data_IF_766150921802
#
_entry.id   IF_766150921802
#
_cell.length_a   1.000
_cell.length_b   1.000
_cell.length_c   1.000
_cell.angle_alpha   90.00
_cell.angle_beta   90.00
_cell.angle_gamma   90.00
#
_symmetry.space_group_name_H-M   'P 1'
#
loop_
_entity.id
_entity.type
_entity.pdbx_description
1 polymer ?
#
# COMPACT_ATOMS: atom_id res chain seq x y z
N UNK A 1 -52.83 -29.89 -79.82
CA UNK A 1 -53.02 -29.23 -78.53
C UNK A 1 -51.89 -29.19 -77.31
N UNK A 2 -51.01 -28.54 -77.43
CA UNK A 2 -50.97 -27.23 -76.19
C UNK A 2 -50.44 -27.62 -74.83
N UNK A 3 -49.65 -27.51 -74.15
CA UNK A 3 -49.66 -26.26 -73.37
C UNK A 3 -47.86 -26.28 -72.47
N UNK A 4 -47.38 -25.58 -72.63
CA UNK A 4 -45.52 -24.99 -72.43
C UNK A 4 -45.89 -24.82 -70.76
N UNK A 5 -44.90 -25.65 -70.06
CA UNK A 5 -44.64 -25.21 -68.84
C UNK A 5 -43.10 -25.03 -68.44
N UNK A 6 -42.86 -23.51 -68.20
CA UNK A 6 -41.42 -23.18 -68.08
C UNK A 6 -41.28 -23.51 -66.80
N UNK A 7 -40.10 -24.23 -66.90
CA UNK A 7 -39.24 -24.14 -65.58
C UNK A 7 -38.19 -23.06 -65.31
N UNK A 8 -38.82 -22.13 -63.58
CA UNK A 8 -38.36 -21.21 -63.13
C UNK A 8 -36.97 -21.95 -62.62
N UNK A 9 -35.57 -21.72 -62.70
CA UNK A 9 -34.78 -22.32 -61.75
C UNK A 9 -34.63 -21.03 -60.60
N UNK A 10 -34.80 -20.93 -59.76
CA UNK A 10 -34.33 -20.43 -58.34
C UNK A 10 -33.20 -20.66 -57.92
N UNK A 11 -32.33 -19.39 -58.27
CA UNK A 11 -30.67 -19.39 -58.16
C UNK A 11 -30.56 -19.52 -55.89
N UNK A 12 -30.73 -20.12 -55.11
CA UNK A 12 -30.57 -20.17 -53.87
C UNK A 12 -29.61 -19.35 -53.70
N UNK A 13 -29.45 -17.69 -53.26
CA UNK A 13 -27.72 -17.30 -53.04
C UNK A 13 -27.68 -17.60 -51.51
N UNK A 14 -26.50 -18.29 -51.41
CA UNK A 14 -26.28 -18.60 -49.74
C UNK A 14 -25.63 -17.37 -49.10
N UNK A 15 -26.36 -15.97 -48.93
CA UNK A 15 -25.10 -15.29 -48.04
C UNK A 15 -25.00 -15.47 -46.45
N UNK A 16 -23.20 -16.13 -46.83
CA UNK A 16 -22.33 -16.54 -45.40
C UNK A 16 -22.15 -15.21 -44.12
N UNK A 17 -23.02 -15.31 -43.77
CA UNK A 17 -23.11 -14.69 -42.75
C UNK A 17 -21.69 -15.11 -42.02
N UNK A 18 -20.35 -13.85 -41.97
CA UNK A 18 -19.27 -13.72 -41.44
C UNK A 18 -19.93 -13.49 -39.97
N UNK A 19 -19.93 -14.08 -38.94
CA UNK A 19 -20.30 -13.76 -37.76
C UNK A 19 -18.87 -13.66 -37.56
N UNK A 20 -18.02 -12.18 -37.64
CA UNK A 20 -16.65 -11.87 -36.91
C UNK A 20 -17.30 -11.57 -35.57
N UNK A 21 -16.22 -12.82 -34.39
CA UNK A 21 -16.79 -12.70 -33.11
C UNK A 21 -15.66 -11.12 -32.62
N UNK A 22 -16.47 -10.12 -32.53
CA UNK A 22 -16.19 -8.86 -31.54
C UNK A 22 -15.62 -9.79 -30.45
N UNK A 23 -13.96 -10.09 -30.12
CA UNK A 23 -13.62 -10.12 -28.95
C UNK A 23 -13.97 -9.22 -28.01
N UNK A 24 -14.85 -8.66 -27.30
CA UNK A 24 -14.85 -8.16 -26.35
C UNK A 24 -13.53 -8.40 -25.19
N UNK A 25 -12.50 -7.48 -25.81
CA UNK A 25 -11.83 -6.64 -24.82
C UNK A 25 -12.01 -6.16 -23.75
N UNK A 26 -12.87 -6.73 -23.14
CA UNK A 26 -12.74 -6.17 -21.90
C UNK A 26 -11.74 -5.40 -21.17
N UNK A 27 -11.35 -4.42 -21.67
CA UNK A 27 -10.78 -3.59 -20.90
C UNK A 27 -10.41 -3.28 -19.59
N UNK A 28 -10.19 -4.26 -18.54
CA UNK A 28 -10.07 -3.90 -17.12
C UNK A 28 -9.47 -3.03 -17.18
N UNK A 29 -11.35 -2.41 -16.16
CA UNK A 29 -11.33 -0.52 -16.34
C UNK A 29 -10.18 -0.52 -15.11
N UNK A 30 -9.71 0.52 -15.28
CA UNK A 30 -8.93 0.84 -14.36
C UNK A 30 -9.08 0.95 -12.92
N UNK A 31 -8.71 0.63 -12.07
CA UNK A 31 -9.73 1.01 -10.59
C UNK A 31 -9.35 2.25 -10.40
N UNK A 32 -10.57 3.01 -9.39
CA UNK A 32 -10.83 4.34 -8.93
C UNK A 32 -9.47 4.65 -7.91
N UNK A 33 -9.00 5.64 -8.33
CA UNK A 33 -8.26 6.10 -7.09
C UNK A 33 -8.42 6.27 -5.87
N UNK A 34 -8.20 6.02 -4.64
CA UNK A 34 -8.82 6.54 -3.03
C UNK A 34 -8.21 7.61 -2.66
N UNK A 35 -8.64 8.98 -3.44
CA UNK A 35 -8.06 10.38 -3.09
C UNK A 35 -8.21 10.68 -1.68
N UNK A 36 -9.20 10.23 -0.93
CA UNK A 36 -9.27 10.24 0.58
C UNK A 36 -8.22 9.27 1.25
N UNK A 37 -6.83 9.00 0.75
CA UNK A 37 -6.00 8.33 1.27
C UNK A 37 -4.90 9.39 1.79
N UNK A 38 -5.18 10.49 0.73
CA UNK A 38 -3.72 11.73 0.55
C UNK A 38 -4.37 12.82 1.18
N UNK A 39 -4.17 13.49 2.01
CA UNK A 39 -4.18 14.97 2.13
C UNK A 39 -3.58 16.15 2.28
N UNK A 40 -3.96 17.27 1.54
CA UNK A 40 -2.76 18.41 1.97
C UNK A 40 -2.78 18.75 2.78
N UNK A 41 -1.63 19.42 3.41
CA UNK A 41 -0.94 20.50 4.28
C UNK A 41 -2.20 21.16 4.62
N UNK A 42 -2.97 22.51 2.92
CA UNK A 42 -3.71 23.11 3.42
C UNK A 42 -5.08 22.72 4.01
N UNK A 43 -5.27 21.23 3.34
CA UNK A 43 -6.76 20.88 4.04
C UNK A 43 -7.07 20.37 5.30
N UNK A 44 -5.22 19.61 6.16
CA UNK A 44 -5.38 19.56 7.17
C UNK A 44 -5.33 21.00 8.06
N UNK A 45 -4.74 21.59 7.66
CA UNK A 45 -5.09 23.03 8.33
C UNK A 45 -6.23 23.40 8.61
N UNK A 46 -7.10 23.41 7.67
CA UNK A 46 -8.52 23.89 7.68
C UNK A 46 -9.23 22.58 8.61
N UNK A 47 -8.39 21.78 9.33
CA UNK A 47 -8.88 20.79 10.25
C UNK A 47 -8.85 21.09 11.42
N UNK A 48 -7.82 21.43 11.78
CA UNK A 48 -6.87 21.35 13.32
C UNK A 48 -8.08 21.39 14.42
N UNK A 49 -8.92 22.17 13.91
CA UNK A 49 -10.12 22.44 15.39
C UNK A 49 -11.07 21.53 15.42
N UNK A 50 -11.33 20.37 14.33
CA UNK A 50 -12.19 19.38 14.43
C UNK A 50 -12.35 18.06 14.88
N UNK A 51 -13.14 17.54 16.04
CA UNK A 51 -12.74 16.92 17.23
C UNK A 51 -13.06 15.54 16.00
N UNK A 52 -13.25 15.35 15.17
CA UNK A 52 -13.13 14.35 14.48
C UNK A 52 -12.22 13.72 13.41
N UNK A 53 -11.19 14.58 13.76
CA UNK A 53 -9.62 14.44 12.95
C UNK A 53 -8.70 14.41 14.16
N UNK A 54 -8.23 12.92 14.23
CA UNK A 54 -7.06 12.70 15.00
C UNK A 54 -5.76 12.78 14.23
N UNK A 55 -4.79 13.07 14.55
CA UNK A 55 -3.43 13.54 14.14
C UNK A 55 -2.43 13.40 14.91
N UNK A 56 -1.86 12.22 14.09
CA UNK A 56 -0.81 11.61 14.36
C UNK A 56 0.65 11.64 14.21
N UNK A 57 1.75 11.85 15.10
CA UNK A 57 2.90 12.11 14.53
C UNK A 57 4.24 10.92 14.91
N UNK A 58 4.86 10.34 14.01
CA UNK A 58 5.16 8.96 14.15
C UNK A 58 6.80 9.18 13.71
N UNK A 59 7.72 8.95 15.26
CA UNK A 59 8.95 9.35 14.70
C UNK A 59 9.35 7.76 15.72
N UNK A 60 11.43 7.71 15.19
CA UNK A 60 11.46 6.96 16.38
C UNK A 60 12.12 7.08 17.92
N UNK A 61 12.13 8.89 18.02
CA UNK A 61 11.88 9.47 19.00
C UNK A 61 11.36 10.42 19.18
N UNK A 62 10.92 11.41 20.28
CA UNK A 62 10.68 12.87 20.37
C UNK A 62 11.38 13.65 20.00
N UNK A 63 12.31 13.74 19.48
CA UNK A 63 13.14 14.77 19.54
C UNK A 63 12.60 16.06 18.50
N UNK A 64 12.10 15.23 17.41
CA UNK A 64 11.60 15.90 15.71
C UNK A 64 10.08 16.89 16.55
N UNK A 65 9.16 15.69 17.60
CA UNK A 65 7.82 16.35 17.89
C UNK A 65 8.17 17.43 19.15
N UNK A 66 9.23 17.47 19.71
CA UNK A 66 9.21 18.23 20.64
C UNK A 66 10.18 19.40 20.60
N UNK A 67 10.87 19.11 19.15
CA UNK A 67 11.40 21.03 18.36
C UNK A 67 9.62 21.12 17.78
N UNK A 68 8.75 20.86 17.44
CA UNK A 68 7.36 21.46 16.73
C UNK A 68 7.11 20.14 16.04
N UNK A 69 5.69 20.33 16.09
CA UNK A 69 4.59 19.50 15.28
C UNK A 69 3.38 20.14 15.13
N UNK A 70 2.72 19.67 13.81
CA UNK A 70 1.50 20.03 13.72
C UNK A 70 0.51 19.97 15.00
N UNK A 71 0.06 21.67 14.78
CA UNK A 71 -1.05 21.49 16.31
C UNK A 71 -1.87 20.25 16.22
N UNK A 72 -1.81 19.96 17.62
CA UNK A 72 -2.84 19.47 18.76
C UNK A 72 -2.67 17.73 17.54
N UNK A 73 -1.15 17.17 17.30
CA UNK A 73 -0.63 15.66 16.63
C UNK A 73 -0.24 15.57 17.99
N UNK A 74 -0.85 14.44 18.34
CA UNK A 74 -0.32 13.06 19.24
C UNK A 74 0.93 12.36 18.82
N UNK A 75 2.29 11.92 20.11
CA UNK A 75 2.98 11.35 19.34
C UNK A 75 3.04 10.34 19.41
N UNK A 76 3.57 8.99 18.37
CA UNK A 76 3.64 7.78 18.51
C UNK A 76 5.03 7.29 18.48
N UNK A 77 5.27 6.86 19.26
CA UNK A 77 7.19 5.83 18.71
C UNK A 77 6.93 4.83 17.81
N UNK A 78 7.59 4.90 17.00
CA UNK A 78 7.91 3.53 15.89
C UNK A 78 8.08 2.27 16.43
N UNK A 79 8.66 2.20 17.58
CA UNK A 79 8.70 0.85 18.17
C UNK A 79 7.54 0.40 19.24
N UNK A 80 6.16 1.04 18.87
CA UNK A 80 5.12 0.82 19.53
C UNK A 80 4.41 0.52 18.65
N UNK A 81 4.62 0.20 17.13
CA UNK A 81 3.97 -0.54 16.04
C UNK A 81 4.41 -1.42 15.58
N UNK A 82 5.59 -1.69 15.96
CA UNK A 82 6.39 -2.55 15.62
C UNK A 82 7.27 -3.95 16.48
N UNK A 83 7.48 -4.53 16.90
CA UNK A 83 7.78 -6.07 17.31
C UNK A 83 9.10 -6.59 16.86
N UNK A 84 9.97 -7.21 17.62
CA UNK A 84 11.05 -8.04 17.21
C UNK A 84 10.54 -9.36 17.73
N UNK A 85 9.65 -10.38 16.72
CA UNK A 85 9.43 -11.56 16.97
C UNK A 85 9.77 -12.89 16.47
N UNK A 86 10.70 -13.78 16.98
CA UNK A 86 11.30 -15.13 16.41
C UNK A 86 12.89 -14.91 15.46
N UNK A 87 13.18 -13.50 15.97
CA UNK A 87 14.27 -12.70 15.69
C UNK A 87 13.59 -12.29 13.78
N UNK A 88 12.90 -12.19 13.88
CA UNK A 88 12.14 -10.93 13.05
C UNK A 88 11.98 -9.69 13.35
N UNK A 89 12.49 -8.59 12.86
CA UNK A 89 12.36 -7.44 13.00
C UNK A 89 11.00 -6.71 12.28
N UNK A 90 10.51 -5.49 13.04
CA UNK A 90 9.22 -4.94 12.67
C UNK A 90 7.65 -5.40 12.62
N UNK A 91 7.91 -6.64 12.81
CA UNK A 91 6.51 -7.35 12.52
C UNK A 91 5.46 -7.03 13.11
N UNK A 92 3.94 -6.80 13.27
CA UNK A 92 3.23 -6.69 13.72
C UNK A 92 3.30 -6.77 15.19
N UNK A 93 2.77 -6.10 16.04
CA UNK A 93 2.66 -6.06 17.30
C UNK A 93 1.12 -7.35 17.65
N UNK A 94 1.06 -7.63 18.64
CA UNK A 94 -0.37 -8.16 19.11
C UNK A 94 -1.61 -7.22 18.87
N UNK A 95 -2.45 -7.92 18.44
CA UNK A 95 -3.78 -6.44 18.38
C UNK A 95 -3.63 -6.26 19.63
N UNK A 96 -4.33 -6.42 20.79
CA UNK A 96 -4.69 -6.27 21.97
C UNK A 96 -3.76 -4.79 22.34
N UNK A 97 -2.07 -5.00 21.77
CA UNK A 97 -1.13 -4.03 22.25
C UNK A 97 -1.64 -2.91 20.82
N UNK A 98 -1.68 -2.88 19.94
CA UNK A 98 -2.17 -2.28 19.06
C UNK A 98 -3.45 -1.51 19.44
N UNK A 99 -4.68 -1.97 19.75
CA UNK A 99 -5.83 -1.52 20.27
C UNK A 99 -5.47 -0.59 21.45
N UNK A 100 -5.30 -0.58 22.31
CA UNK A 100 -4.66 0.28 24.06
C UNK A 100 -3.84 1.59 24.03
N UNK A 101 -2.71 1.03 22.44
CA UNK A 101 -2.06 1.84 21.99
C UNK A 101 -2.91 3.21 21.08
N UNK A 102 -3.41 2.94 20.40
CA UNK A 102 -4.44 3.53 19.67
C UNK A 102 -5.85 4.18 20.12
N UNK A 103 -6.40 3.85 21.20
CA UNK A 103 -6.95 3.75 22.42
C UNK A 103 -6.37 4.98 22.60
N UNK A 104 -5.79 4.73 24.26
CA UNK A 104 -4.69 6.10 24.96
C UNK A 104 -4.65 7.14 24.03
N UNK A 105 -4.34 7.22 22.22
CA UNK A 105 -3.70 8.16 21.47
C UNK A 105 -5.24 8.42 21.38
N UNK A 106 -6.49 8.55 21.69
CA UNK A 106 -7.81 8.93 21.18
C UNK A 106 -8.51 8.43 19.76
N UNK A 107 -7.99 7.24 19.49
CA UNK A 107 -8.31 7.29 18.29
C UNK A 107 -9.48 5.90 18.65
N UNK A 108 -10.57 6.61 18.21
CA UNK A 108 -11.96 5.55 18.26
C UNK A 108 -12.38 4.89 16.93
N UNK A 109 -13.71 4.30 16.69
CA UNK A 109 -14.36 3.93 15.92
C UNK A 109 -14.67 4.87 14.71
N UNK A 110 -14.50 6.04 15.04
CA UNK A 110 -15.17 7.21 14.66
C UNK A 110 -14.04 7.90 13.84
N UNK A 111 -14.24 9.00 13.12
CA UNK A 111 -13.45 10.40 12.48
C UNK A 111 -12.38 9.61 11.74
N UNK A 112 -11.67 10.95 11.77
CA UNK A 112 -10.49 10.56 10.23
C UNK A 112 -8.84 10.59 11.16
N UNK A 113 -8.39 9.57 10.65
CA UNK A 113 -6.77 9.35 11.24
C UNK A 113 -5.65 10.19 10.20
N UNK A 114 -5.00 10.94 10.79
CA UNK A 114 -4.39 11.67 9.56
C UNK A 114 -2.79 11.35 10.40
N UNK A 115 -1.93 10.89 9.13
CA UNK A 115 -0.68 10.23 9.81
C UNK A 115 0.65 10.91 8.97
N UNK A 116 1.65 11.33 9.69
CA UNK A 116 3.05 11.87 9.11
C UNK A 116 3.77 11.78 10.16
N UNK A 117 5.14 11.69 9.40
CA UNK A 117 6.55 11.28 10.41
C UNK A 117 7.64 12.77 10.01
N UNK A 118 8.52 12.20 10.61
CA UNK A 118 9.54 13.28 9.74
C UNK A 118 10.79 12.36 8.66
N UNK A 119 11.59 13.16 8.64
CA UNK A 119 12.58 12.61 7.60
C UNK A 119 11.47 12.09 5.79
N UNK A 120 11.72 10.71 6.02
CA UNK A 120 11.02 10.17 4.25
C UNK A 120 9.86 9.31 4.47
N UNK A 121 9.10 9.85 5.88
CA UNK A 121 7.12 9.22 6.16
C UNK A 121 7.42 7.51 6.04
N UNK A 122 8.42 6.86 6.34
CA UNK A 122 8.21 5.39 6.30
C UNK A 122 7.57 4.90 7.53
N UNK A 123 7.58 5.88 8.46
CA UNK A 123 6.90 5.63 9.96
C UNK A 123 5.41 5.74 10.02
N UNK A 124 5.11 6.75 9.03
CA UNK A 124 3.68 6.85 8.86
C UNK A 124 3.27 5.92 7.88
N UNK A 125 3.97 5.45 6.92
CA UNK A 125 2.93 4.42 5.93
C UNK A 125 3.01 3.21 7.14
N UNK A 126 4.17 2.78 7.72
CA UNK A 126 4.11 1.87 8.76
C UNK A 126 3.11 1.87 10.05
N UNK A 127 2.76 3.01 9.95
CA UNK A 127 1.38 3.14 10.71
C UNK A 127 0.30 2.90 9.98
N UNK A 128 -0.19 3.58 9.03
CA UNK A 128 -1.15 3.35 8.05
C UNK A 128 -1.34 1.45 7.51
N UNK A 129 -0.62 0.74 7.73
CA UNK A 129 -0.13 -0.30 7.31
C UNK A 129 -1.19 -1.51 8.24
N UNK A 130 -0.45 -0.52 9.43
CA UNK A 130 -1.12 -1.31 11.24
C UNK A 130 -2.46 -0.66 11.24
N UNK A 131 -2.80 0.00 10.86
CA UNK A 131 -4.09 0.76 10.91
C UNK A 131 -5.19 -0.20 9.66
N UNK A 132 -4.60 -0.29 8.88
CA UNK A 132 -5.52 -1.26 7.75
C UNK A 132 -5.61 -2.59 8.11
N UNK A 133 -4.36 -3.15 9.26
CA UNK A 133 -4.42 -4.17 9.59
C UNK A 133 -5.41 -4.79 10.38
N UNK A 134 -5.32 -3.40 11.28
CA UNK A 134 -6.97 -3.48 12.14
C UNK A 134 -8.04 -2.87 11.52
N UNK A 135 -8.27 -2.84 10.29
CA UNK A 135 -9.48 -2.27 9.66
C UNK A 135 -9.64 -1.06 10.13
N UNK A 136 -9.20 -0.34 9.85
CA UNK A 136 -9.33 1.03 10.30
C UNK A 136 -8.99 2.02 8.95
N UNK A 137 -8.15 1.07 8.20
CA UNK A 137 -7.24 2.15 6.57
C UNK A 137 -8.00 2.71 5.71
N UNK A 138 -9.45 2.28 5.72
CA UNK A 138 -10.16 3.21 5.10
C UNK A 138 -10.74 4.97 5.51
N UNK A 139 -10.22 4.81 6.98
CA UNK A 139 -10.33 6.12 7.53
C UNK A 139 -8.98 6.89 7.96
N UNK A 140 -8.02 6.28 7.65
CA UNK A 140 -6.52 6.76 7.96
C UNK A 140 -6.01 7.37 6.30
N UNK A 141 -5.37 8.38 6.74
CA UNK A 141 -5.12 9.07 5.67
C UNK A 141 -3.61 9.69 5.77
N UNK A 142 -2.38 9.57 4.71
CA UNK A 142 -1.22 10.72 5.40
C UNK A 142 -1.41 11.78 4.72
N UNK A 143 -0.50 12.69 5.70
CA UNK A 143 -0.44 13.84 5.29
C UNK A 143 1.01 14.29 3.95
N UNK A 144 0.43 14.85 2.71
CA UNK A 144 1.57 14.78 1.69
C UNK A 144 2.48 15.61 1.71
N UNK A 145 3.57 15.35 1.43
CA UNK A 145 4.72 15.56 2.06
C UNK A 145 5.47 15.58 3.79
N UNK A 146 4.60 15.28 4.48
CA UNK A 146 4.93 15.22 5.97
C UNK A 146 5.20 16.39 6.34
N UNK A 147 6.06 16.54 7.78
CA UNK A 147 6.25 17.49 8.35
C UNK A 147 7.13 18.22 7.51
N UNK A 148 8.15 18.35 6.94
CA UNK A 148 9.13 18.64 6.23
C UNK A 148 7.92 19.57 5.26
N UNK A 149 7.14 19.14 4.72
CA UNK A 149 6.23 20.39 3.80
C UNK A 149 5.52 21.26 4.57
N UNK A 150 5.09 20.74 5.65
CA UNK A 150 4.53 21.26 6.53
C UNK A 150 5.09 23.23 6.74
N UNK A 151 6.69 22.60 7.35
CA UNK A 151 7.63 22.90 8.50
C UNK A 151 7.44 24.26 6.77
N UNK A 152 8.18 23.85 5.36
CA UNK A 152 8.69 24.52 4.13
C UNK A 152 7.19 26.17 3.62
N UNK A 153 6.21 25.50 3.96
CA UNK A 153 4.98 25.91 3.98
C UNK A 153 4.77 27.60 4.89
N UNK A 154 5.79 27.14 6.17
CA UNK A 154 5.81 28.30 7.13
C UNK A 154 4.70 28.16 7.87
N UNK A 155 3.75 26.73 8.37
CA UNK A 155 2.57 26.86 8.77
C UNK A 155 2.71 26.84 10.34
N UNK A 156 1.90 26.71 11.07
CA UNK A 156 2.00 27.33 12.61
C UNK A 156 2.51 25.52 13.67
N UNK A 157 3.27 25.63 14.50
CA UNK A 157 3.77 24.58 14.69
C UNK A 157 3.66 24.65 16.45
N UNK A 158 3.59 23.58 17.17
CA UNK A 158 3.03 23.60 18.63
C UNK A 158 4.41 22.53 19.14
N UNK A 159 5.36 22.59 20.30
CA UNK A 159 5.72 22.14 20.94
C UNK A 159 5.36 21.38 22.51
N UNK A 160 4.49 21.63 22.73
CA UNK A 160 3.16 21.55 23.71
C UNK A 160 2.19 20.37 23.34
N UNK A 161 2.63 18.77 23.72
CA UNK A 161 1.64 17.73 23.71
C UNK A 161 0.34 18.28 23.94
N UNK A 162 -0.81 17.72 22.93
CA UNK A 162 -2.51 18.15 23.60
C UNK A 162 -2.64 17.56 24.74
N UNK A 163 -3.48 17.62 25.47
CA UNK A 163 -4.08 16.47 26.84
C UNK A 163 -5.05 15.54 25.75
N UNK A 164 -5.01 14.49 26.08
CA UNK A 164 -5.52 13.46 24.70
C UNK A 164 -6.75 12.35 26.09
N UNK A 165 -7.95 13.04 25.40
CA UNK A 165 -9.26 12.23 26.50
C UNK A 165 -9.17 11.04 25.62
N UNK A 166 -8.82 9.56 26.24
CA UNK A 166 -8.84 8.93 25.70
C UNK A 166 -10.21 8.02 24.81
N UNK A 167 -9.65 7.78 23.85
CA UNK A 167 -11.27 7.04 22.97
C UNK A 167 -11.44 6.26 23.54
N UNK A 168 -13.08 4.82 23.57
CA UNK A 168 -12.89 3.62 23.34
C UNK A 168 -13.02 3.45 21.67
N UNK A 169 -12.14 2.18 21.94
CA UNK A 169 -12.00 1.59 20.64
C UNK A 169 -12.77 0.14 20.71
N UNK A 170 -14.06 0.36 20.97
CA UNK A 170 -15.21 -0.81 21.08
C UNK A 170 -14.57 -2.17 20.22
N UNK A 171 -14.37 -2.90 20.56
CA UNK A 171 -13.97 -4.48 20.15
C UNK A 171 -15.44 -4.43 19.59
N UNK A 172 -15.70 -4.10 18.26
CA UNK A 172 -17.32 -4.34 17.74
C UNK A 172 -17.25 -5.78 16.76
N UNK A 173 -17.86 -6.69 17.33
CA UNK A 173 -17.60 -8.08 16.64
C UNK A 173 -18.77 -7.90 15.05
N UNK A 174 -18.41 -5.98 14.69
CA UNK A 174 -19.30 -5.91 13.28
C UNK A 174 -18.24 -6.60 12.17
N UNK A 175 -18.69 -7.19 11.24
CA UNK A 175 -17.82 -7.48 9.86
C UNK A 175 -17.21 -6.60 9.65
N UNK A 176 -17.63 -5.47 9.83
CA UNK A 176 -17.41 -3.87 9.30
C UNK A 176 -15.49 -3.67 9.98
N UNK A 177 -15.11 -4.27 10.43
CA UNK A 177 -14.13 -4.17 11.48
C UNK A 177 -12.84 -4.96 12.61
N UNK A 178 -13.37 -5.92 11.19
CA UNK A 178 -12.46 -7.67 11.33
C UNK A 178 -11.21 -6.95 11.27
N UNK A 179 -10.43 -7.54 11.93
CA UNK A 179 -8.23 -7.36 11.47
C UNK A 179 -8.47 -8.21 10.37
N UNK A 180 -7.90 -7.68 9.37
CA UNK A 180 -7.52 -7.66 7.90
C UNK A 180 -6.21 -9.24 7.91
N UNK A 181 -6.29 -10.13 8.63
CA UNK A 181 -5.55 -11.28 8.75
C UNK A 181 -5.29 -11.26 7.47
N UNK A 182 -5.68 -11.11 6.38
CA UNK A 182 -5.51 -11.36 4.37
C UNK A 182 -4.19 -10.16 4.02
N UNK A 183 -4.03 -9.09 4.96
CA UNK A 183 -3.21 -8.07 4.67
C UNK A 183 -1.87 -8.29 4.65
N UNK A 184 -1.44 -9.85 5.63
CA UNK A 184 -0.34 -10.11 5.78
C UNK A 184 -0.29 -11.26 5.02
N UNK A 185 0.82 -12.01 4.83
CA UNK A 185 1.42 -13.36 3.80
C UNK A 185 3.23 -13.65 4.89
N UNK A 186 2.93 -15.04 5.06
CA UNK A 186 3.65 -15.73 5.62
C UNK A 186 4.33 -16.25 4.25
N UNK A 187 5.67 -16.50 4.43
CA UNK A 187 6.24 -17.71 3.68
C UNK A 187 6.12 -18.38 2.75
N UNK A 188 5.27 -19.46 3.68
CA UNK A 188 4.41 -20.26 2.67
C UNK A 188 3.22 -20.38 1.30
N UNK A 189 2.50 -19.02 1.91
CA UNK A 189 1.96 -18.09 1.13
C UNK A 189 2.25 -17.64 -0.04
N UNK A 190 3.91 -16.79 -0.11
CA UNK A 190 4.58 -16.59 -0.95
C UNK A 190 5.30 -17.40 -1.78
N UNK A 191 5.50 -18.36 -1.27
CA UNK A 191 6.43 -19.32 -1.86
C UNK A 191 5.43 -20.52 -3.05
N UNK A 192 4.11 -20.51 -2.32
CA UNK A 192 2.81 -21.28 -3.38
C UNK A 192 2.32 -20.33 -4.53
N UNK A 193 2.88 -19.43 -4.54
CA UNK A 193 2.22 -18.32 -5.60
C UNK A 193 3.11 -17.67 -6.48
N UNK A 194 4.40 -18.10 -6.25
CA UNK A 194 5.06 -17.68 -6.87
C UNK A 194 5.20 -17.42 -8.74
N UNK A 195 4.40 -18.83 -8.94
CA UNK A 195 4.48 -18.89 -10.91
C UNK A 195 2.64 -18.24 -10.73
N UNK A 196 1.57 -18.17 -10.10
CA UNK A 196 0.49 -17.71 -10.52
C UNK A 196 0.75 -16.38 -11.04
N UNK A 197 -0.19 -16.71 -12.33
CA UNK A 197 -0.51 -15.41 -13.71
C UNK A 197 -1.13 -13.84 -12.50
N UNK A 198 -2.19 -14.52 -11.28
CA UNK A 198 -3.29 -13.70 -11.05
C UNK A 198 -2.33 -12.95 -10.05
N UNK A 199 -1.27 -13.27 -9.15
CA UNK A 199 -0.74 -12.94 -8.46
C UNK A 199 1.09 -11.94 -9.11
N UNK A 200 1.17 -10.76 -8.71
CA UNK A 200 2.23 -9.85 -8.74
C UNK A 200 3.29 -9.62 -7.49
N UNK A 201 4.13 -9.85 -7.52
CA UNK A 201 5.22 -10.03 -6.20
C UNK A 201 5.77 -8.32 -6.72
N UNK A 202 5.86 -7.37 -5.66
CA UNK A 202 7.04 -6.11 -5.78
C UNK A 202 8.01 -5.81 -4.77
N UNK A 203 8.82 -5.73 -5.10
CA UNK A 203 10.15 -5.45 -4.40
C UNK A 203 10.52 -4.05 -4.15
N UNK A 204 10.28 -3.55 -3.22
CA UNK A 204 10.42 -2.16 -2.50
C UNK A 204 11.62 -1.37 -2.50
N UNK A 205 12.83 -2.55 -2.64
CA UNK A 205 14.23 -2.29 -1.92
C UNK A 205 14.65 -1.49 -3.48
N UNK A 206 16.27 -0.91 -3.10
CA UNK A 206 17.16 -0.14 -3.91
C UNK A 206 17.56 -1.40 -4.82
N UNK A 207 17.72 -0.45 -6.10
CA UNK A 207 17.65 -2.29 -7.33
C UNK A 207 18.90 -2.41 -7.56
N UNK A 208 20.33 -2.22 -6.33
CA UNK A 208 21.59 -2.95 -6.15
C UNK A 208 21.36 -3.96 -5.16
N UNK A 209 20.02 -4.21 -4.03
CA UNK A 209 19.78 -4.81 -3.29
C UNK A 209 19.10 -6.06 -4.23
N UNK A 210 17.60 -5.67 -4.95
CA UNK A 210 17.42 -6.28 -5.77
C UNK A 210 18.48 -7.19 -6.68
N UNK A 211 19.12 -6.76 -7.39
CA UNK A 211 20.25 -7.42 -8.49
C UNK A 211 21.08 -8.75 -7.48
N UNK A 212 21.49 -8.29 -6.34
CA UNK A 212 21.88 -8.98 -5.36
C UNK A 212 23.46 -9.60 -5.65
N UNK A 213 24.11 -8.61 -5.31
CA UNK A 213 25.63 -9.07 -5.86
C UNK A 213 26.83 -9.59 -4.68
N UNK A 214 26.21 -9.22 -3.13
CA UNK A 214 27.12 -9.23 -2.07
C UNK A 214 27.54 -10.51 -0.95
N UNK A 215 25.93 -11.20 -1.45
CA UNK A 215 26.42 -12.80 -0.85
C UNK A 215 25.87 -13.90 -1.57
N UNK A 216 26.24 -14.80 -0.90
CA UNK A 216 25.47 -16.25 -1.92
C UNK A 216 24.04 -16.11 -1.66
N UNK A 217 23.26 -16.03 -0.51
CA UNK A 217 21.75 -15.47 -0.48
C UNK A 217 21.28 -14.07 -0.96
N UNK A 218 22.28 -13.26 -1.63
CA UNK A 218 21.71 -11.83 -2.20
C UNK A 218 20.38 -11.98 -3.81
N UNK A 219 19.66 -11.22 -3.54
CA UNK A 219 19.16 -11.30 -4.72
C UNK A 219 17.43 -10.80 -4.37
N UNK A 220 16.99 -11.68 -5.01
CA UNK A 220 15.34 -11.21 -4.85
C UNK A 220 14.64 -12.45 -5.22
N UNK A 221 12.84 -12.73 -4.86
CA UNK A 221 11.89 -13.52 -4.85
C UNK A 221 12.03 -13.88 -6.47
N UNK A 222 11.98 -15.26 -6.61
CA UNK A 222 11.44 -15.67 -8.41
C UNK A 222 9.97 -14.64 -8.59
N UNK A 223 10.12 -14.05 -9.95
CA UNK A 223 9.15 -13.29 -10.50
C UNK A 223 8.70 -11.80 -9.62
N UNK A 224 9.56 -11.67 -8.45
CA UNK A 224 8.95 -10.10 -8.59
C UNK A 224 9.59 -8.95 -9.22
N UNK A 225 8.96 -8.07 -9.22
CA UNK A 225 9.25 -6.74 -10.03
C UNK A 225 10.11 -5.81 -8.89
N UNK A 226 10.87 -5.09 -9.46
CA UNK A 226 11.50 -4.00 -8.72
C UNK A 226 10.97 -2.67 -9.12
N UNK A 227 10.34 -2.38 -7.96
CA UNK A 227 10.24 -0.65 -7.79
C UNK A 227 10.35 -0.05 -6.61
N UNK A 228 11.76 0.67 -6.20
CA UNK A 228 12.12 1.61 -5.10
C UNK A 228 11.29 2.39 -4.74
N UNK A 229 10.88 2.30 -3.48
CA UNK A 229 9.39 3.11 -2.87
C UNK A 229 9.71 4.65 -2.88
N UNK A 230 11.14 4.95 -2.93
CA UNK A 230 11.08 6.27 -2.84
C UNK A 230 11.08 6.78 -4.73
N UNK A 231 10.66 5.58 -5.57
CA UNK A 231 10.53 6.18 -6.51
C UNK A 231 9.35 6.96 -6.95
N UNK A 232 8.26 6.54 -5.89
CA UNK A 232 6.70 7.02 -5.50
C UNK A 232 6.65 8.25 -5.13
N UNK A 233 8.07 9.54 -4.51
CA UNK A 233 8.24 10.49 -4.12
C UNK A 233 8.48 11.30 -5.62
N UNK A 234 8.32 12.41 -5.48
CA UNK A 234 8.93 14.01 -6.31
C UNK A 234 10.26 13.75 -6.11
N UNK A 235 10.90 13.64 -4.90
CA UNK A 235 12.17 13.85 -4.95
C UNK A 235 12.97 13.73 -3.55
N UNK A 236 14.17 13.86 -3.34
CA UNK A 236 14.33 13.75 -1.93
C UNK A 236 14.44 14.75 -1.30
N UNK A 237 14.15 16.07 -1.92
CA UNK A 237 14.01 17.47 -1.33
C UNK A 237 12.40 17.70 -1.08
N UNK A 238 11.50 17.17 -2.06
CA UNK A 238 10.16 17.04 -1.90
C UNK A 238 9.72 15.68 -1.91
N UNK A 239 8.93 15.33 -0.26
CA UNK A 239 8.70 14.04 -0.24
C UNK A 239 6.70 14.09 -0.68
N UNK A 240 6.54 14.88 -1.09
CA UNK A 240 5.32 14.23 -1.93
C UNK A 240 4.99 13.31 -2.51
N UNK A 241 3.65 12.90 -2.91
CA UNK A 241 3.54 11.40 -3.75
C UNK A 241 3.66 12.36 -5.03
N UNK A 242 4.24 11.73 -6.24
CA UNK A 242 3.76 11.70 -7.60
C UNK A 242 2.74 11.52 -7.52
N UNK A 243 1.84 12.49 -8.67
CA UNK A 243 0.74 11.79 -9.65
C UNK A 243 0.16 10.86 -9.67
N UNK A 244 -1.29 10.52 -9.61
CA UNK A 244 -1.74 9.39 -9.65
C UNK A 244 -1.75 8.98 -10.74
N UNK A 245 -1.53 8.85 -11.73
CA UNK A 245 -1.25 9.10 -13.20
C UNK A 245 0.02 8.64 -13.75
N UNK A 246 1.03 8.95 -13.00
CA UNK A 246 2.43 8.76 -13.10
C UNK A 246 2.76 7.75 -12.41
N UNK A 247 1.78 7.27 -11.01
CA UNK A 247 2.42 6.09 -10.28
C UNK A 247 2.03 5.14 -10.97
N UNK A 248 0.91 5.08 -11.44
CA UNK A 248 -0.25 4.33 -12.26
C UNK A 248 0.71 3.77 -13.76
N UNK A 249 1.21 4.39 -14.40
CA UNK A 249 2.33 4.61 -15.30
C UNK A 249 3.35 3.57 -15.19
N UNK A 250 4.13 3.68 -13.94
CA UNK A 250 5.31 3.28 -13.37
C UNK A 250 4.74 1.83 -13.07
N UNK A 251 3.70 1.55 -12.37
CA UNK A 251 3.03 -0.35 -11.91
C UNK A 251 2.84 -1.09 -13.80
N UNK A 252 2.04 -0.25 -14.31
CA UNK A 252 2.26 -0.60 -15.98
C UNK A 252 3.29 -1.16 -16.89
N UNK A 253 3.76 -0.24 -16.77
CA UNK A 253 5.74 -0.46 -17.19
C UNK A 253 6.36 -1.68 -16.76
N UNK A 254 6.19 -2.09 -15.30
CA UNK A 254 6.33 -3.59 -14.43
C UNK A 254 5.34 -4.72 -14.89
N UNK A 255 4.33 -4.21 -16.02
CA UNK A 255 3.26 -5.13 -16.38
C UNK A 255 2.80 -5.36 -14.98
N UNK A 256 2.04 -4.62 -13.78
CA UNK A 256 1.22 -5.31 -13.42
C UNK A 256 -0.17 -4.86 -13.79
N UNK A 257 -0.91 -5.83 -13.88
CA UNK A 257 -2.60 -5.71 -14.19
C UNK A 257 -3.13 -5.23 -12.95
N UNK A 258 -4.78 -4.55 -13.76
CA UNK A 258 -5.25 -4.02 -12.42
C UNK A 258 -6.06 -5.41 -11.96
N UNK A 259 -6.43 -6.17 -12.18
CA UNK A 259 -7.17 -7.67 -11.46
C UNK A 259 -6.28 -8.64 -10.78
N UNK A 260 -4.87 -8.50 -11.10
CA UNK A 260 -3.84 -8.92 -10.11
C UNK A 260 -4.08 -8.70 -8.48
N UNK A 261 -4.13 -9.32 -7.69
CA UNK A 261 -3.27 -9.20 -6.24
C UNK A 261 -1.95 -9.08 -6.45
N UNK A 262 -1.64 -8.55 -5.59
CA UNK A 262 0.10 -7.69 -5.58
C UNK A 262 0.19 -8.05 -4.27
N UNK A 263 1.72 -8.68 -3.96
CA UNK A 263 2.54 -8.65 -2.60
C UNK A 263 3.40 -8.19 -2.83
N UNK A 264 3.72 -6.65 -1.32
CA UNK A 264 4.90 -5.84 -1.42
C UNK A 264 5.76 -6.36 -0.51
N UNK A 265 7.17 -6.37 -0.80
CA UNK A 265 7.86 -6.82 0.19
C UNK A 265 9.44 -6.21 0.47
N UNK A 266 10.22 -6.45 1.27
CA UNK A 266 11.19 -5.54 1.44
C UNK A 266 12.63 -6.06 1.73
N UNK A 267 13.20 -5.72 3.31
CA UNK A 267 13.91 -6.35 3.67
C UNK A 267 13.42 -7.08 5.04
N UNK A 268 12.26 -5.97 5.62
CA UNK A 268 11.87 -6.02 7.31
C UNK A 268 10.57 -5.41 7.15
N UNK A 269 9.81 -5.74 6.09
CA UNK A 269 8.42 -5.08 6.23
C UNK A 269 8.29 -3.42 6.54
N UNK A 270 9.58 -2.54 6.25
CA UNK A 270 9.23 -1.10 6.54
C UNK A 270 9.35 -0.64 5.54
N UNK A 271 9.76 -0.42 4.56
CA UNK A 271 10.12 -0.26 3.07
C UNK A 271 8.84 -0.37 2.20
N UNK A 272 8.23 -1.59 2.21
CA UNK A 272 7.12 -2.11 1.64
C UNK A 272 5.60 -1.97 1.97
N UNK A 273 5.70 -1.21 3.13
CA UNK A 273 4.52 -0.37 3.32
C UNK A 273 4.40 0.75 2.44
N UNK A 274 5.08 1.48 2.45
CA UNK A 274 4.98 2.76 1.67
C UNK A 274 4.68 2.39 -0.05
N UNK A 275 5.64 0.68 -0.33
CA UNK A 275 4.51 0.76 -1.95
C UNK A 275 3.12 -0.18 -1.55
N UNK A 276 3.09 -0.84 -0.46
CA UNK A 276 1.57 -1.06 0.01
C UNK A 276 0.52 0.05 0.20
N UNK A 277 0.72 1.07 0.24
CA UNK A 277 -0.09 2.50 0.74
C UNK A 277 -0.15 2.73 -1.22
N UNK A 278 0.96 3.15 -1.70
CA UNK A 278 0.70 3.68 -3.23
C UNK A 278 -0.39 2.47 -3.50
N UNK A 279 -0.28 1.61 -3.63
CA UNK A 279 -0.74 0.38 -4.70
C UNK A 279 -2.48 0.71 -3.58
N UNK A 280 -2.86 0.44 -2.70
CA UNK A 280 -4.19 1.13 -1.63
C UNK A 280 -4.43 2.34 -2.43
N UNK A 281 -3.82 3.46 -2.32
CA UNK A 281 -4.14 4.63 -2.90
C UNK A 281 -4.77 4.11 -4.69
N UNK A 282 -3.75 3.84 -5.01
CA UNK A 282 -4.40 3.59 -6.51
C UNK A 282 -5.71 2.46 -7.12
N UNK A 283 -6.16 2.12 -5.63
CA UNK A 283 -7.26 1.06 -5.97
C UNK A 283 -7.04 -0.66 -5.73
N UNK A 284 -5.72 -0.82 -6.15
CA UNK A 284 -5.25 -2.49 -6.21
C UNK A 284 -5.53 -3.18 -4.55
N UNK A 285 -5.34 -4.30 -5.13
CA UNK A 285 -5.63 -5.98 -3.91
C UNK A 285 -4.42 -6.07 -3.76
N UNK A 286 -4.04 -5.26 -2.46
CA UNK A 286 -2.29 -5.65 -1.86
C UNK A 286 -2.59 -6.37 -0.44
N UNK A 287 -1.33 -6.63 -0.62
CA UNK A 287 -1.42 -7.54 0.95
C UNK A 287 0.21 -7.46 1.01
N UNK A 288 0.94 -8.04 2.64
CA UNK A 288 2.59 -7.41 2.32
C UNK A 288 2.75 -8.97 2.86
N UNK A 289 3.75 -9.32 2.36
CA UNK A 289 4.86 -10.09 2.93
C UNK A 289 6.27 -9.59 4.52
N UNK A 290 5.26 -9.58 5.69
CA UNK A 290 5.59 -9.03 6.63
C UNK A 290 7.52 -9.17 6.94
N UNK A 291 7.68 -10.12 7.02
CA UNK A 291 9.17 -10.82 7.53
C UNK A 291 10.21 -10.32 6.65
N UNK A 292 9.48 -10.38 4.82
CA UNK A 292 10.15 -10.16 4.12
C UNK A 292 11.47 -10.81 3.56
N UNK A 293 12.80 -10.23 3.10
CA UNK A 293 13.89 -11.16 3.05
C UNK A 293 14.58 -11.29 3.97
N UNK A 294 14.70 -10.31 5.20
CA UNK A 294 15.21 -11.18 6.40
C UNK A 294 14.66 -12.77 7.25
N UNK A 295 13.51 -13.10 6.26
CA UNK A 295 13.01 -14.70 6.70
C UNK A 295 13.76 -15.27 5.18
N UNK A 296 12.99 -14.96 3.87
CA UNK A 296 13.67 -15.03 2.65
C UNK A 296 14.76 -15.48 2.67
N UNK A 297 15.30 -15.02 3.06
CA UNK A 297 16.98 -15.76 2.45
C UNK A 297 17.40 -15.99 3.76
N UNK A 298 17.29 -16.47 4.93
CA UNK A 298 17.30 -17.40 6.29
C UNK A 298 16.79 -18.82 5.77
N UNK A 299 15.20 -18.63 5.01
CA UNK A 299 14.81 -19.99 4.85
C UNK A 299 15.85 -20.93 3.76
N UNK A 300 16.07 -21.91 3.86
CA UNK A 300 17.66 -23.10 2.87
C UNK A 300 16.89 -23.31 1.35
N UNK A 301 15.16 -23.35 1.61
CA UNK A 301 14.80 -23.97 0.82
C UNK A 301 13.95 -22.79 -0.22
N UNK A 302 13.60 -21.70 0.13
CA UNK A 302 13.30 -20.62 -0.34
C UNK A 302 14.27 -20.39 -1.86
N UNK A 303 13.17 -20.28 -3.10
CA UNK A 303 14.20 -20.06 -4.37
C UNK A 303 14.74 -18.53 -4.41
N UNK A 304 16.23 -18.54 -5.09
CA UNK A 304 16.30 -16.92 -5.08
C UNK A 304 16.98 -16.36 -6.15
N UNK A 305 16.23 -15.42 -6.88
CA UNK A 305 17.19 -15.02 -8.40
C UNK A 305 18.21 -13.99 -8.10
N UNK A 306 19.23 -13.95 -8.87
CA UNK A 306 20.31 -12.60 -9.08
C UNK A 306 20.05 -12.14 -10.38
N UNK A 307 20.54 -10.55 -10.54
CA UNK A 307 20.51 -10.01 -11.69
C UNK A 307 19.29 -9.45 -12.01
N UNK A 308 19.09 -8.92 -13.26
CA UNK A 308 18.25 -7.90 -13.39
C UNK A 308 16.59 -8.53 -14.05
N UNK A 309 16.93 -10.09 -14.14
CA UNK A 309 15.84 -10.80 -14.28
C UNK A 309 15.05 -11.20 -13.69
N UNK A 310 13.52 -11.71 -13.41
CA UNK A 310 13.26 -11.54 -12.62
C UNK A 310 12.94 -13.10 -12.45
N UNK A 311 12.79 -14.23 -13.50
CA UNK A 311 13.38 -15.60 -13.16
C UNK A 311 15.06 -15.70 -13.63
#
# INVERSE_FOLDING_TARGET
MTRNLWRSIIKLTILGALLGGAADSAMAQARPVRGNMLVSTAWLAGQLKNPQVVVLHIARDRKSYDEGHVPGARFVAFGDIVVTRDGLPNEIPPVEDLRRLFTSLGVGDRGRIILYGDSNGLAATRTYFTLDYLGHGERAALLDGGLEKWKAEKRALETTAPTIEPAEMTPRLRPAVAVKMDAVRDISWVATNLEKSDVAIIDSRPAEQYVGTDTPRSGHIPGAANLFWMNHLVGKDDLTMKPAAELKKMYRELGLQPNQKVVTYCNSGVQATHSYFTLKYLGYDVTMYDASMTEWSKAANAPMVKGKERK
#
